data_IF_426460530884
#
_entry.id   IF_426460530884
#
_cell.length_a   1.000
_cell.length_b   1.000
_cell.length_c   1.000
_cell.angle_alpha   90.00
_cell.angle_beta   90.00
_cell.angle_gamma   90.00
#
_symmetry.space_group_name_H-M   'P 1'
#
loop_
_entity.id
_entity.type
_entity.pdbx_description
1 polymer ?
#
# COMPACT_ATOMS: atom_id res chain seq x y z
N UNK A 1 23.31 -5.51 -2.39
CA UNK A 1 21.85 -5.77 -3.16
C UNK A 1 20.72 -4.94 -2.83
N UNK A 2 20.09 -4.44 -3.80
CA UNK A 2 18.49 -3.66 -3.49
C UNK A 2 17.78 -3.71 -4.70
N UNK A 3 16.18 -2.96 -4.62
CA UNK A 3 15.49 -3.03 -5.29
C UNK A 3 15.87 -2.97 -7.11
N UNK A 4 16.86 -1.80 -6.70
CA UNK A 4 17.06 -1.75 -8.38
C UNK A 4 17.65 -3.05 -9.00
N UNK A 5 18.67 -3.71 -8.51
CA UNK A 5 19.62 -5.00 -8.77
C UNK A 5 17.71 -6.23 -8.64
N UNK A 6 17.30 -5.91 -8.26
CA UNK A 6 16.01 -7.18 -8.17
C UNK A 6 15.49 -6.64 -9.89
N UNK A 7 15.11 -5.27 -9.60
CA UNK A 7 14.17 -4.66 -11.10
C UNK A 7 15.30 -4.90 -12.37
N UNK A 8 16.75 -4.85 -11.90
CA UNK A 8 17.66 -5.12 -13.16
C UNK A 8 17.12 -6.73 -13.94
N UNK A 9 17.38 -7.78 -12.22
CA UNK A 9 17.23 -9.18 -12.81
C UNK A 9 16.26 -9.34 -13.42
N UNK A 10 14.99 -8.88 -12.72
CA UNK A 10 13.73 -9.18 -13.70
C UNK A 10 13.61 -8.78 -15.03
N UNK A 11 14.44 -7.32 -15.68
CA UNK A 11 14.50 -7.16 -16.77
C UNK A 11 15.11 -7.96 -18.18
N UNK A 12 15.94 -8.32 -17.28
CA UNK A 12 17.37 -9.08 -18.20
C UNK A 12 17.14 -10.56 -17.94
N UNK A 13 15.74 -11.10 -17.67
CA UNK A 13 15.16 -12.60 -17.73
C UNK A 13 14.89 -13.09 -19.03
N UNK A 14 15.37 -14.22 -19.50
CA UNK A 14 15.32 -14.36 -20.69
C UNK A 14 13.93 -14.82 -21.15
N UNK A 15 13.00 -14.84 -20.45
CA UNK A 15 11.04 -14.74 -20.46
C UNK A 15 10.57 -12.89 -21.21
N UNK A 16 11.69 -12.24 -20.41
CA UNK A 16 11.64 -10.97 -20.61
C UNK A 16 11.95 -10.42 -21.95
N UNK A 17 13.31 -10.81 -22.21
CA UNK A 17 14.14 -10.05 -23.47
C UNK A 17 12.89 -11.18 -25.05
N UNK A 18 12.66 -12.11 -24.54
CA UNK A 18 11.98 -13.10 -25.54
C UNK A 18 10.46 -12.62 -26.40
N UNK A 19 9.61 -11.88 -24.85
CA UNK A 19 8.56 -12.34 -24.61
C UNK A 19 7.96 -10.60 -24.60
N UNK A 20 8.73 -9.44 -24.18
CA UNK A 20 8.46 -8.23 -23.42
C UNK A 20 7.73 -8.86 -22.43
N UNK A 21 7.23 -9.50 -21.85
CA UNK A 21 6.37 -10.15 -20.71
C UNK A 21 7.14 -9.94 -19.09
N UNK A 22 7.11 -9.20 -18.21
CA UNK A 22 7.75 -9.67 -16.68
C UNK A 22 6.69 -9.84 -15.91
N UNK A 23 7.55 -10.38 -15.12
CA UNK A 23 6.85 -10.46 -13.58
C UNK A 23 6.91 -9.44 -12.62
N UNK A 24 5.21 -9.06 -12.40
CA UNK A 24 5.08 -7.10 -11.43
C UNK A 24 6.00 -7.77 -10.51
N UNK A 25 6.25 -6.90 -9.71
CA UNK A 25 7.04 -6.32 -8.58
C UNK A 25 6.36 -5.26 -7.80
N UNK A 26 6.03 -6.30 -6.31
CA UNK A 26 4.84 -4.78 -5.94
C UNK A 26 5.75 -4.95 -4.14
N UNK A 27 5.66 -3.40 -4.14
CA UNK A 27 5.88 -3.07 -2.38
C UNK A 27 4.46 -3.60 -1.81
N UNK A 28 4.67 -4.30 -0.72
CA UNK A 28 3.33 -4.53 -0.19
C UNK A 28 3.38 -3.95 1.75
N UNK A 29 2.46 -3.28 2.04
CA UNK A 29 2.83 -2.42 2.79
C UNK A 29 1.86 -3.06 3.99
N UNK A 30 1.77 -2.43 5.57
CA UNK A 30 0.81 -2.70 6.24
C UNK A 30 0.90 -1.01 7.17
N UNK A 31 -0.88 -0.74 6.99
CA UNK A 31 -0.74 0.78 7.40
C UNK A 31 -0.92 1.17 8.36
N UNK A 32 -0.35 1.73 9.23
CA UNK A 32 -0.29 2.28 10.54
C UNK A 32 -0.36 3.65 10.91
N UNK A 33 -1.08 4.55 11.34
CA UNK A 33 -1.47 5.74 12.05
C UNK A 33 0.15 6.34 11.60
N UNK A 34 1.53 5.90 11.90
CA UNK A 34 2.04 6.49 12.07
C UNK A 34 3.36 6.03 10.98
N UNK A 35 2.50 5.86 9.81
CA UNK A 35 3.12 5.74 8.11
C UNK A 35 2.25 6.44 6.79
N UNK A 36 0.98 5.93 7.32
CA UNK A 36 0.01 6.18 6.21
C UNK A 36 -0.15 7.15 5.19
N UNK A 37 0.67 8.29 6.09
CA UNK A 37 0.86 9.81 5.23
C UNK A 37 2.36 9.96 4.47
N UNK A 38 2.56 8.54 4.18
CA UNK A 38 3.91 8.37 3.66
C UNK A 38 3.42 8.23 2.39
N UNK A 39 2.39 7.11 1.97
CA UNK A 39 2.10 6.37 0.80
C UNK A 39 1.34 7.04 -0.86
N UNK A 40 1.54 8.46 -0.29
CA UNK A 40 1.87 8.96 -1.99
C UNK A 40 3.47 9.00 -1.97
N UNK A 41 4.01 9.01 -0.93
CA UNK A 41 5.41 9.16 -1.59
C UNK A 41 6.34 7.95 -1.88
N UNK A 42 5.64 6.61 -1.51
CA UNK A 42 5.72 5.77 -1.51
C UNK A 42 5.63 5.17 -3.10
N UNK A 43 4.47 5.34 -3.50
CA UNK A 43 4.00 5.53 -4.53
C UNK A 43 4.97 6.05 -5.57
N UNK A 44 5.51 7.05 -5.64
CA UNK A 44 6.12 7.60 -6.38
C UNK A 44 7.67 6.91 -6.46
N UNK A 45 7.91 6.61 -5.32
CA UNK A 45 9.46 5.75 -5.27
C UNK A 45 9.36 4.65 -5.87
N UNK A 46 8.36 3.90 -5.61
CA UNK A 46 7.81 2.75 -6.58
C UNK A 46 8.10 2.81 -7.89
N UNK A 47 7.37 3.95 -8.61
CA UNK A 47 7.82 4.21 -9.96
C UNK A 47 9.58 4.33 -10.10
N UNK A 48 9.71 5.20 -9.23
CA UNK A 48 11.20 5.84 -9.74
C UNK A 48 12.25 4.15 -9.69
N UNK A 49 11.77 3.25 -8.99
CA UNK A 49 12.36 1.91 -8.83
C UNK A 49 12.30 1.02 -9.98
N UNK A 50 11.18 1.10 -10.34
CA UNK A 50 10.88 0.56 -11.61
C UNK A 50 9.37 -0.71 -10.55
N UNK A 51 8.78 -0.25 -10.03
CA UNK A 51 8.17 -1.20 -9.37
C UNK A 51 6.67 -0.93 -9.86
N UNK A 52 5.99 -1.93 -10.01
CA UNK A 52 4.49 -2.20 -11.06
C UNK A 52 3.34 -1.70 -10.04
N UNK A 53 3.76 -2.13 -8.94
CA UNK A 53 2.31 -2.00 -7.37
C UNK A 53 2.64 -1.58 -6.00
N UNK A 54 1.67 -0.96 -5.35
CA UNK A 54 2.16 -0.93 -4.24
C UNK A 54 0.36 -1.30 -4.10
N UNK A 55 0.57 -2.16 -2.81
CA UNK A 55 -0.51 -2.90 -2.23
C UNK A 55 -0.03 -3.07 -0.38
N UNK A 56 -1.43 -2.45 0.09
CA UNK A 56 -1.50 -2.63 1.14
C UNK A 56 -3.05 -3.28 1.93
N UNK A 57 -2.60 -3.51 3.26
CA UNK A 57 -3.72 -3.44 4.37
C UNK A 57 -3.62 -3.25 5.60
N UNK A 58 -4.81 -2.64 6.42
CA UNK A 58 -4.51 -1.87 7.71
C UNK A 58 -4.33 -3.06 8.63
N UNK A 59 -3.59 -2.56 9.68
CA UNK A 59 -3.06 -3.57 10.65
C UNK A 59 -4.37 -4.18 11.10
N UNK A 60 -4.25 -5.66 11.69
CA UNK A 60 -4.98 -6.41 12.24
C UNK A 60 -4.16 -6.67 13.48
N UNK A 61 -4.90 -5.54 14.68
CA UNK A 61 -4.86 -5.67 15.90
C UNK A 61 -5.81 -6.47 16.54
N UNK A 62 -4.80 -8.25 16.69
CA UNK A 62 -4.81 -8.94 17.77
C UNK A 62 -4.44 -9.03 18.90
N UNK A 63 -3.81 -7.62 19.06
CA UNK A 63 -3.30 -7.15 20.26
C UNK A 63 -3.37 -5.92 20.89
N UNK A 64 -3.90 -5.83 22.01
CA UNK A 64 -4.75 -4.46 22.44
C UNK A 64 -3.45 -2.80 22.38
N UNK A 65 -2.30 -3.62 22.20
CA UNK A 65 -1.24 -2.28 22.17
C UNK A 65 -0.99 -1.83 20.84
N UNK A 66 -1.71 -3.11 20.23
CA UNK A 66 -1.21 -2.20 18.55
C UNK A 66 -2.63 -1.70 17.87
N UNK A 67 -3.97 -1.45 18.86
CA UNK A 67 -5.28 -0.98 18.69
C UNK A 67 -5.21 0.49 18.15
N UNK A 68 -4.12 0.97 19.07
CA UNK A 68 -4.77 2.39 19.00
C UNK A 68 -4.02 2.99 17.28
N UNK A 69 -2.73 2.31 16.92
CA UNK A 69 -2.68 2.71 15.87
C UNK A 69 -3.21 1.69 14.53
N UNK A 70 -4.22 2.01 14.87
CA UNK A 70 -5.46 1.23 13.48
C UNK A 70 -6.38 2.60 13.56
N UNK A 71 -6.43 2.60 11.45
CA UNK A 71 -7.06 4.02 11.38
C UNK A 71 -8.57 3.73 11.38
N UNK A 72 -8.95 2.67 11.83
CA UNK A 72 -10.78 2.29 12.21
C UNK A 72 -10.81 2.25 13.44
N UNK A 73 -9.63 2.57 14.31
CA UNK A 73 -10.40 2.70 15.68
C UNK A 73 -11.38 3.28 15.90
N UNK A 74 -11.13 4.78 14.89
CA UNK A 74 -12.29 5.47 15.42
C UNK A 74 -12.47 6.80 14.62
N UNK A 75 -13.67 7.52 14.22
CA UNK A 75 -14.14 8.37 13.38
C UNK A 75 -13.04 9.29 13.22
N UNK A 76 -12.39 10.14 14.40
CA UNK A 76 -11.20 10.63 13.83
C UNK A 76 -9.72 10.36 13.28
N UNK A 77 -9.37 9.13 13.53
CA UNK A 77 -8.54 8.34 12.66
C UNK A 77 -8.63 8.24 10.94
N UNK A 78 -9.94 7.69 10.83
CA UNK A 78 -11.12 7.39 9.31
C UNK A 78 -11.01 8.28 9.02
N UNK A 79 -10.53 10.06 9.62
CA UNK A 79 -10.90 10.80 8.83
C UNK A 79 -9.52 11.31 8.10
N UNK A 80 -8.61 11.16 9.14
CA UNK A 80 -7.00 11.55 8.97
C UNK A 80 -7.21 10.45 7.44
N UNK A 81 -6.64 8.96 7.76
CA UNK A 81 -7.26 8.40 6.52
C UNK A 81 -7.08 8.78 5.25
N UNK A 82 -8.63 8.90 5.01
CA UNK A 82 -9.98 9.08 4.18
C UNK A 82 -8.98 10.75 3.58
N UNK A 83 -8.70 11.60 4.12
CA UNK A 83 -7.90 12.90 3.54
C UNK A 83 -6.42 12.64 3.04
N UNK A 84 -5.63 11.32 3.15
CA UNK A 84 -4.71 10.40 2.22
C UNK A 84 -4.91 10.10 1.29
N UNK A 85 -6.51 9.25 1.11
CA UNK A 85 -6.70 8.42 -0.06
C UNK A 85 -6.61 9.37 -1.31
N UNK A 86 -6.82 10.54 -1.56
CA UNK A 86 -6.99 11.02 -2.74
C UNK A 86 -5.90 11.39 -3.08
N UNK A 87 -4.70 11.68 -2.26
CA UNK A 87 -2.99 11.98 -2.48
C UNK A 87 -2.55 10.67 -2.92
N UNK A 88 -2.86 9.48 -2.74
CA UNK A 88 -2.44 7.90 -2.95
C UNK A 88 -2.93 8.13 -4.21
N UNK A 89 -4.05 8.33 -4.35
CA UNK A 89 -4.36 7.79 -5.99
C UNK A 89 -4.10 8.65 -7.02
N UNK A 90 -3.92 10.13 -6.62
CA UNK A 90 -3.09 10.98 -7.57
C UNK A 90 -1.91 10.48 -7.54
N UNK A 91 -1.13 10.37 -7.10
CA UNK A 91 0.38 9.58 -7.15
C UNK A 91 0.21 8.57 -8.01
N UNK A 92 -0.49 7.22 -7.74
CA UNK A 92 -0.97 6.33 -8.79
C UNK A 92 -0.90 6.63 -10.20
N UNK A 93 -2.09 7.61 -10.42
CA UNK A 93 -2.61 8.05 -11.80
C UNK A 93 -1.20 8.88 -12.32
N UNK A 94 -0.30 9.51 -11.81
CA UNK A 94 0.67 10.51 -12.37
C UNK A 94 2.05 9.06 -12.53
N UNK A 95 1.53 8.22 -11.99
CA UNK A 95 3.13 7.48 -12.13
C UNK A 95 2.55 6.22 -12.95
N UNK A 96 2.03 5.37 -12.92
CA UNK A 96 0.79 4.60 -13.90
C UNK A 96 1.15 3.53 -12.47
N UNK A 97 1.74 3.58 -11.55
CA UNK A 97 1.64 2.51 -10.53
C UNK A 97 0.27 1.81 -10.08
N UNK A 98 0.38 0.80 -10.02
CA UNK A 98 -1.13 -0.04 -9.38
C UNK A 98 -1.59 0.47 -7.88
N UNK A 99 -2.07 0.92 -7.58
CA UNK A 99 -2.63 0.88 -5.89
C UNK A 99 -3.75 0.21 -5.24
N UNK A 100 -3.47 -0.76 -4.43
CA UNK A 100 -4.33 -1.55 -4.04
C UNK A 100 -4.09 -1.54 -3.04
N UNK A 101 -5.73 -1.93 -2.25
CA UNK A 101 -6.12 -1.43 -0.85
C UNK A 101 -6.57 -0.49 0.07
N UNK A 102 -5.78 1.12 -0.86
CA UNK A 102 -5.80 2.18 -0.12
C UNK A 102 -7.42 3.10 -0.74
N UNK A 103 -8.87 2.56 0.32
CA UNK A 103 -9.97 2.71 -0.05
C UNK A 103 -10.44 3.49 1.45
N UNK A 104 -11.35 4.47 0.90
CA UNK A 104 -11.92 5.05 1.98
C UNK A 104 -12.60 4.35 2.97
N UNK A 105 -12.36 4.73 4.69
CA UNK A 105 -13.31 4.11 5.36
C UNK A 105 -14.38 4.55 5.98
N UNK A 106 -15.42 3.90 5.99
CA UNK A 106 -16.64 4.34 6.00
C UNK A 106 -16.80 4.88 7.61
N UNK A 107 -17.64 6.26 7.58
CA UNK A 107 -17.81 6.90 8.67
C UNK A 107 -18.89 5.82 9.97
N UNK A 108 -19.28 5.38 9.04
CA UNK A 108 -20.42 3.97 10.38
C UNK A 108 -18.98 2.48 10.39
N UNK A 109 -18.13 2.63 10.51
CA UNK A 109 -17.39 1.89 10.60
C UNK A 109 -17.23 1.69 12.38
N UNK A 110 -18.02 0.99 12.91
CA UNK A 110 -18.33 0.71 14.73
C UNK A 110 -16.85 -0.41 14.83
N UNK A 111 -16.36 -0.54 15.41
CA UNK A 111 -15.24 -2.14 15.28
C UNK A 111 -14.80 -2.58 14.45
N UNK A 112 -13.41 -2.96 14.42
CA UNK A 112 -12.68 -3.54 13.76
C UNK A 112 -13.38 -4.81 13.72
N UNK A 113 -14.18 -5.24 12.70
CA UNK A 113 -14.33 -6.93 12.34
C UNK A 113 -13.04 -7.52 11.82
N UNK A 114 -12.20 -7.82 12.72
CA UNK A 114 -11.26 -9.17 11.97
C UNK A 114 -12.43 -10.09 11.43
N UNK A 115 -11.44 -10.96 10.45
CA UNK A 115 -12.29 -12.36 9.72
C UNK A 115 -11.79 -12.79 10.32
N UNK A 116 -13.34 -13.50 11.55
CA UNK A 116 -12.68 -14.65 12.39
C UNK A 116 -12.76 -14.58 13.98
N UNK A 117 -13.62 -13.52 14.22
CA UNK A 117 -13.91 -12.84 15.76
C UNK A 117 -15.02 -14.72 15.79
N UNK A 118 -14.83 -15.36 16.63
CA UNK A 118 -15.46 -16.26 17.02
C UNK A 118 -17.49 -16.19 17.26
#
# INVERSE_FOLDING_TARGET
ENVRTLVAARNANALSEATGRYVRLTFQLTFLEENFTEIPLIVRLAADLGVDRVKGHHLWAHWEEMAGRSMKRDADAASRWNAMVPQAKEAAAETGVALEGVDLIPESAGEDLSPGAP
#
